data_IF_136620279888
#
_entry.id   IF_136620279888
#
_cell.length_a   1.000
_cell.length_b   1.000
_cell.length_c   1.000
_cell.angle_alpha   90.00
_cell.angle_beta   90.00
_cell.angle_gamma   90.00
#
_symmetry.space_group_name_H-M   'P 1'
#
loop_
_entity.id
_entity.type
_entity.pdbx_description
1 polymer ?
#
# COMPACT_ATOMS: atom_id res chain seq x y z
N UNK A 1 57.13 6.88 30.95
CA UNK A 1 55.99 7.79 31.33
C UNK A 1 55.21 7.35 30.46
N UNK A 2 53.98 6.31 29.94
CA UNK A 2 53.46 5.79 28.61
C UNK A 2 52.46 6.87 28.93
N UNK A 3 52.04 7.52 27.67
CA UNK A 3 50.98 8.63 27.74
C UNK A 3 49.84 7.67 26.91
N UNK A 4 48.84 6.79 27.76
CA UNK A 4 47.65 6.02 26.69
C UNK A 4 47.06 6.82 25.79
N UNK A 5 46.88 6.49 24.79
CA UNK A 5 45.51 7.35 23.67
C UNK A 5 44.56 6.34 23.98
N UNK A 6 43.73 7.13 24.67
CA UNK A 6 42.36 6.64 24.63
C UNK A 6 41.68 6.13 23.35
N UNK A 7 41.53 5.16 22.57
CA UNK A 7 40.60 4.74 21.51
C UNK A 7 39.32 5.21 21.62
N UNK A 8 38.87 6.00 21.35
CA UNK A 8 37.29 6.64 21.39
C UNK A 8 36.86 5.48 20.47
N UNK A 9 36.30 4.46 21.17
CA UNK A 9 35.27 3.64 20.05
C UNK A 9 33.52 4.22 20.07
N UNK A 10 33.79 4.64 18.80
CA UNK A 10 32.71 5.05 18.01
C UNK A 10 31.36 3.85 18.61
N UNK A 11 30.60 3.35 19.34
CA UNK A 11 29.43 2.86 18.86
C UNK A 11 28.85 2.53 17.76
N UNK A 12 28.94 2.34 17.09
CA UNK A 12 28.46 2.03 15.28
C UNK A 12 27.04 1.49 15.60
N UNK A 13 25.82 2.11 15.73
CA UNK A 13 24.38 1.17 15.87
C UNK A 13 24.99 -0.25 14.97
N UNK A 14 24.06 -1.07 15.91
CA UNK A 14 24.78 -2.46 15.14
C UNK A 14 23.48 -2.11 13.74
N UNK A 15 24.05 -2.51 12.40
CA UNK A 15 23.35 -2.62 11.41
C UNK A 15 22.01 -3.81 11.86
N UNK A 16 20.76 -3.34 11.34
CA UNK A 16 20.30 -4.83 11.83
C UNK A 16 20.00 -5.32 10.55
N UNK A 17 20.03 -6.56 10.99
CA UNK A 17 19.79 -7.95 9.33
C UNK A 17 19.04 -7.58 8.52
N UNK A 18 17.83 -7.24 8.85
CA UNK A 18 16.59 -6.64 8.28
C UNK A 18 17.36 -5.61 7.20
N UNK A 19 17.80 -4.92 6.98
CA UNK A 19 18.58 -3.63 6.32
C UNK A 19 19.81 -4.52 5.33
N UNK A 20 20.31 -5.46 5.35
CA UNK A 20 21.03 -6.07 4.65
C UNK A 20 20.34 -7.10 3.90
N UNK A 21 20.45 -6.85 2.39
CA UNK A 21 19.80 -7.38 1.08
C UNK A 21 20.39 -8.85 1.10
N UNK A 22 21.64 -9.20 1.61
CA UNK A 22 22.32 -10.79 1.63
C UNK A 22 22.31 -11.53 2.80
N UNK A 23 21.08 -11.10 3.87
CA UNK A 23 20.71 -11.66 4.94
C UNK A 23 19.35 -11.76 4.61
N UNK A 24 18.29 -11.31 4.65
CA UNK A 24 16.87 -10.42 4.68
C UNK A 24 16.49 -10.48 3.37
N UNK A 25 17.24 -10.21 2.45
CA UNK A 25 16.38 -10.07 0.83
C UNK A 25 16.03 -11.23 0.43
N UNK A 26 15.65 -11.42 -0.66
CA UNK A 26 14.37 -12.72 -1.34
C UNK A 26 15.55 -13.29 -2.46
N UNK A 27 16.91 -14.16 -1.80
CA UNK A 27 18.03 -14.93 -2.27
C UNK A 27 17.50 -16.34 -3.21
N UNK A 28 16.60 -16.90 -3.01
CA UNK A 28 16.14 -17.63 -3.76
C UNK A 28 15.37 -16.95 -5.21
N UNK A 29 14.93 -15.68 -5.71
CA UNK A 29 15.29 -14.99 -6.60
C UNK A 29 16.51 -14.95 -7.85
N UNK A 30 17.24 -15.85 -7.87
CA UNK A 30 18.54 -15.85 -8.49
C UNK A 30 17.68 -14.81 -10.53
N UNK A 31 16.85 -15.56 -10.70
CA UNK A 31 16.24 -14.65 -12.37
C UNK A 31 14.64 -14.59 -12.32
N UNK A 32 14.26 -13.51 -11.95
CA UNK A 32 13.04 -12.75 -12.35
C UNK A 32 12.31 -13.33 -13.37
N UNK A 33 11.25 -13.70 -13.10
CA UNK A 33 9.70 -14.31 -14.09
C UNK A 33 9.02 -13.74 -14.09
N UNK A 34 8.31 -12.58 -15.34
CA UNK A 34 8.06 -11.12 -14.95
C UNK A 34 6.49 -11.75 -15.51
N UNK A 35 6.52 -13.03 -15.37
CA UNK A 35 4.85 -13.83 -15.87
C UNK A 35 4.61 -14.04 -14.72
N UNK A 36 4.95 -14.98 -13.25
CA UNK A 36 5.07 -14.98 -12.27
C UNK A 36 4.64 -14.14 -11.39
N UNK A 37 3.30 -14.52 -10.83
CA UNK A 37 3.10 -13.41 -9.90
C UNK A 37 3.75 -12.69 -8.74
N UNK A 38 4.09 -14.50 -8.01
CA UNK A 38 4.74 -14.45 -6.76
C UNK A 38 6.28 -13.57 -7.17
N UNK A 39 7.14 -13.52 -8.32
CA UNK A 39 8.44 -12.69 -8.46
C UNK A 39 7.84 -11.63 -8.84
N UNK A 40 7.04 -10.74 -9.61
CA UNK A 40 6.33 -9.51 -9.50
C UNK A 40 6.04 -9.32 -7.92
N UNK A 41 5.52 -9.84 -7.08
CA UNK A 41 5.42 -9.82 -5.41
C UNK A 41 6.83 -9.19 -4.95
N UNK A 42 7.58 -10.23 -5.01
CA UNK A 42 8.72 -9.91 -4.26
C UNK A 42 9.70 -9.23 -4.71
N UNK A 43 9.84 -9.05 -6.12
CA UNK A 43 10.37 -7.31 -6.79
C UNK A 43 9.54 -6.53 -6.30
N UNK A 44 8.53 -5.89 -6.30
CA UNK A 44 7.90 -4.96 -6.04
C UNK A 44 8.15 -4.87 -4.26
N UNK A 45 7.76 -5.30 -3.60
CA UNK A 45 8.29 -5.34 -2.09
C UNK A 45 10.00 -5.18 -1.80
N UNK A 46 10.47 -5.63 -2.27
CA UNK A 46 12.11 -5.31 -2.50
C UNK A 46 12.25 -3.55 -2.80
N UNK A 47 11.41 -3.55 -3.62
CA UNK A 47 11.77 -1.78 -4.13
C UNK A 47 11.26 -1.23 -3.19
N UNK A 48 9.90 -1.34 -2.24
CA UNK A 48 9.56 -0.79 -1.36
C UNK A 48 10.41 -0.82 -0.35
N UNK A 49 10.86 -1.37 0.12
CA UNK A 49 11.92 -1.97 1.30
C UNK A 49 13.37 -1.16 0.83
N UNK A 50 13.79 -0.64 0.06
CA UNK A 50 14.93 -0.21 -0.46
C UNK A 50 14.31 1.34 -0.15
N UNK A 51 13.20 1.80 -0.11
CA UNK A 51 13.14 3.48 -0.02
C UNK A 51 12.88 3.49 1.46
N UNK A 52 12.49 2.52 2.17
CA UNK A 52 13.11 1.81 3.83
C UNK A 52 14.76 2.08 4.34
N UNK A 53 15.21 1.50 3.53
CA UNK A 53 16.76 1.63 3.42
C UNK A 53 17.85 3.10 3.27
N UNK A 54 16.84 3.31 2.06
CA UNK A 54 17.52 4.85 1.55
C UNK A 54 17.46 5.56 2.68
N UNK A 55 15.83 6.12 3.17
CA UNK A 55 15.94 7.09 4.37
C UNK A 55 16.71 6.57 6.26
N UNK A 56 16.92 5.36 5.86
CA UNK A 56 17.84 4.72 7.17
C UNK A 56 19.29 5.43 6.80
N UNK A 57 19.64 5.17 5.94
CA UNK A 57 21.44 5.52 4.58
C UNK A 57 21.10 6.99 4.94
N UNK A 58 20.38 7.44 5.03
CA UNK A 58 20.31 8.94 5.21
C UNK A 58 20.19 9.27 6.62
N UNK A 59 19.77 8.58 7.52
CA UNK A 59 19.47 9.26 8.86
C UNK A 59 20.95 8.73 9.76
N UNK A 60 21.36 7.79 8.56
CA UNK A 60 22.61 7.43 9.64
C UNK A 60 24.47 7.89 8.73
N UNK A 61 23.76 8.33 7.63
CA UNK A 61 24.77 9.08 6.84
C UNK A 61 25.48 7.98 6.14
N UNK A 62 25.01 6.71 5.61
CA UNK A 62 25.78 5.61 4.58
C UNK A 62 25.72 5.94 3.65
N UNK A 63 26.39 6.04 2.79
CA UNK A 63 27.13 6.76 1.68
C UNK A 63 28.19 6.28 0.64
N UNK A 64 28.12 5.77 -0.32
CA UNK A 64 28.77 5.30 -1.29
C UNK A 64 28.50 3.89 -1.41
N UNK A 65 30.12 2.90 -0.89
CA UNK A 65 30.49 1.58 -0.51
C UNK A 65 29.34 1.09 0.74
N UNK A 66 29.23 2.19 1.52
CA UNK A 66 28.06 1.92 2.98
C UNK A 66 26.91 1.76 2.65
N UNK A 67 25.95 2.07 1.78
CA UNK A 67 24.89 2.43 1.65
C UNK A 67 24.29 0.86 1.68
N UNK A 68 23.60 0.88 2.11
CA UNK A 68 22.65 -0.23 2.01
C UNK A 68 21.54 -1.02 0.77
N UNK A 69 21.02 0.54 0.61
CA UNK A 69 19.71 0.41 -0.23
C UNK A 69 20.01 -0.11 -1.70
N UNK A 70 21.25 0.02 -2.29
CA UNK A 70 21.17 -0.18 -3.77
C UNK A 70 21.31 -1.48 -3.91
N UNK A 71 21.73 -2.82 -3.11
CA UNK A 71 20.99 -3.69 -3.19
C UNK A 71 20.19 -5.15 -3.67
N UNK A 72 19.13 -4.12 -2.76
CA UNK A 72 17.66 -4.05 -2.98
C UNK A 72 17.30 -3.52 -4.31
N UNK A 73 17.61 -2.95 -4.97
CA UNK A 73 17.20 -2.71 -6.84
C UNK A 73 18.01 -3.38 -7.97
N UNK A 74 19.33 -3.43 -7.41
CA UNK A 74 20.46 -3.88 -7.93
C UNK A 74 20.19 -5.32 -8.28
N UNK A 75 19.92 -5.84 -7.53
CA UNK A 75 19.48 -7.36 -7.69
C UNK A 75 18.47 -7.74 -8.84
N UNK A 76 17.33 -7.13 -9.35
CA UNK A 76 16.69 -7.15 -9.91
C UNK A 76 16.59 -6.55 -11.42
N UNK A 77 18.14 -5.94 -11.41
CA UNK A 77 18.38 -5.26 -12.41
C UNK A 77 17.59 -3.62 -12.60
N UNK A 78 17.37 -3.21 -11.66
CA UNK A 78 17.18 -1.99 -11.66
C UNK A 78 18.16 -0.38 -11.58
N UNK A 79 17.87 0.58 -11.79
CA UNK A 79 19.06 1.56 -11.20
C UNK A 79 17.35 2.59 -10.80
N UNK A 80 18.08 3.57 -9.73
CA UNK A 80 17.48 5.03 -9.29
C UNK A 80 17.13 5.86 -9.85
N UNK A 81 16.34 6.32 -10.79
CA UNK A 81 15.82 7.28 -11.45
C UNK A 81 15.55 8.31 -10.41
N UNK A 82 14.58 8.75 -9.59
CA UNK A 82 14.74 9.75 -8.98
C UNK A 82 13.81 9.56 -7.15
N UNK A 83 14.32 10.16 -6.61
CA UNK A 83 14.27 10.41 -4.86
C UNK A 83 12.78 11.28 -5.19
N UNK A 84 11.67 10.89 -4.15
CA UNK A 84 10.87 11.45 -3.73
C UNK A 84 10.84 11.49 -2.18
N UNK A 85 11.26 13.22 -2.09
CA UNK A 85 11.59 13.68 -0.81
C UNK A 85 10.46 14.74 -0.63
N UNK A 86 10.18 14.45 1.06
CA UNK A 86 8.96 15.35 1.69
C UNK A 86 9.64 16.88 1.92
N UNK A 87 9.16 17.76 0.89
CA UNK A 87 9.50 19.40 1.31
C UNK A 87 9.14 19.69 3.18
N UNK A 88 8.42 18.86 4.17
CA UNK A 88 8.26 19.05 4.71
C UNK A 88 9.30 18.79 5.65
N UNK A 89 9.55 18.06 5.79
CA UNK A 89 10.95 16.95 6.70
C UNK A 89 12.42 16.77 6.25
N UNK A 90 12.46 16.72 4.69
CA UNK A 90 13.07 16.37 4.30
C UNK A 90 13.47 14.85 3.95
N UNK A 91 12.55 13.87 4.43
CA UNK A 91 12.48 12.46 4.57
C UNK A 91 12.52 12.22 2.94
N UNK A 92 13.33 11.10 2.83
CA UNK A 92 13.11 10.19 1.27
C UNK A 92 11.74 9.43 1.54
N UNK A 93 10.80 9.20 1.31
CA UNK A 93 9.53 8.79 1.51
C UNK A 93 8.95 7.57 0.13
N UNK A 94 10.04 8.23 -0.96
CA UNK A 94 9.10 7.29 -2.25
C UNK A 94 10.45 7.08 -3.26
N UNK A 95 10.32 6.49 -4.07
CA UNK A 95 11.67 6.14 -4.84
C UNK A 95 11.12 5.82 -6.49
N UNK A 96 11.66 6.28 -7.48
CA UNK A 96 11.60 5.80 -9.16
C UNK A 96 12.62 5.46 -9.29
N UNK A 97 12.36 4.08 -9.74
CA UNK A 97 13.35 2.88 -10.11
C UNK A 97 12.98 2.99 -11.73
N UNK A 98 13.77 2.82 -12.66
CA UNK A 98 13.90 2.63 -13.90
C UNK A 98 14.60 0.57 -14.03
N UNK A 99 13.93 0.16 -14.82
CA UNK A 99 14.55 -1.14 -15.39
C UNK A 99 15.94 -1.12 -16.09
N UNK A 100 16.75 -1.51 -15.66
CA UNK A 100 18.06 -0.87 -16.80
C UNK A 100 17.81 -2.28 -18.07
N UNK A 101 18.08 -2.02 -19.58
CA UNK A 101 17.82 -2.92 -19.98
C UNK A 101 18.80 -3.87 -20.23
N UNK A 102 17.89 -5.43 -19.90
CA UNK A 102 18.34 -7.02 -19.82
C UNK A 102 19.11 -7.26 -21.23
N UNK A 103 20.42 -7.24 -21.32
CA UNK A 103 20.72 -7.82 -22.39
C UNK A 103 19.84 -8.97 -22.50
N UNK A 104 20.17 -8.94 -24.25
CA UNK A 104 18.95 -10.29 -25.24
C UNK A 104 18.44 -10.82 -24.66
N UNK A 105 17.01 -10.15 -24.14
CA UNK A 105 15.87 -11.00 -24.06
C UNK A 105 14.48 -9.85 -24.47
N UNK A 106 13.77 -10.49 -25.65
CA UNK A 106 12.88 -9.66 -25.77
C UNK A 106 11.89 -9.54 -24.52
N UNK A 107 11.67 -8.00 -23.58
CA UNK A 107 10.84 -7.82 -22.26
C UNK A 107 9.96 -8.89 -22.58
N UNK A 108 9.69 -9.48 -21.48
CA UNK A 108 8.54 -10.26 -21.22
C UNK A 108 7.28 -8.72 -21.23
N UNK A 109 6.80 -8.99 -22.20
CA UNK A 109 5.16 -7.84 -22.09
C UNK A 109 5.10 -7.06 -20.40
N UNK A 110 5.22 -8.13 -19.72
CA UNK A 110 4.76 -8.11 -18.45
C UNK A 110 5.94 -7.52 -17.26
N UNK A 111 7.34 -7.21 -17.81
CA UNK A 111 8.24 -6.05 -17.31
C UNK A 111 7.92 -5.06 -17.10
N UNK A 112 8.09 -4.27 -15.94
CA UNK A 112 7.90 -2.75 -15.92
C UNK A 112 9.20 -2.08 -16.27
N UNK A 113 9.22 -1.14 -17.08
CA UNK A 113 9.88 0.12 -17.60
C UNK A 113 10.27 0.64 -16.21
N UNK A 114 9.26 1.71 -15.41
CA UNK A 114 9.24 2.21 -14.26
C UNK A 114 8.55 1.56 -12.62
N UNK A 115 9.31 1.84 -11.92
CA UNK A 115 8.28 1.12 -10.45
C UNK A 115 8.52 2.62 -9.76
N UNK A 116 7.11 3.21 -9.36
CA UNK A 116 6.95 4.36 -8.13
C UNK A 116 6.74 3.51 -6.96
N UNK A 117 7.47 3.39 -5.84
CA UNK A 117 7.76 2.54 -4.76
C UNK A 117 7.46 4.00 -3.53
N UNK A 118 6.84 3.52 -2.98
CA UNK A 118 6.44 4.36 -1.38
C UNK A 118 6.58 3.38 0.19
N UNK A 119 7.63 4.12 0.93
CA UNK A 119 7.92 3.27 2.15
C UNK A 119 6.31 4.16 3.19
N UNK A 120 6.09 3.17 4.22
CA UNK A 120 5.53 4.19 4.82
C UNK A 120 6.01 4.40 5.99
N UNK A 121 5.28 4.36 7.59
CA UNK A 121 6.13 5.06 8.87
C UNK A 121 7.32 4.36 9.18
N UNK A 122 8.26 4.94 8.96
CA UNK A 122 9.61 4.57 10.08
C UNK A 122 9.44 4.58 11.04
N UNK A 123 9.22 3.53 11.81
CA UNK A 123 9.43 3.66 13.39
C UNK A 123 10.49 3.38 14.27
N UNK A 124 10.69 3.83 15.82
CA UNK A 124 11.62 3.08 15.96
C UNK A 124 11.09 2.22 17.54
N UNK A 125 11.45 0.87 17.21
CA UNK A 125 11.37 -0.37 18.57
C UNK A 125 10.04 -0.08 19.08
N UNK A 126 9.57 0.14 20.11
CA UNK A 126 8.36 0.44 20.95
C UNK A 126 6.64 1.10 20.39
N UNK A 127 7.67 2.49 19.85
CA UNK A 127 6.75 3.16 19.32
C UNK A 127 5.75 2.89 18.18
N UNK A 128 6.26 1.91 17.33
CA UNK A 128 5.92 1.34 16.01
C UNK A 128 4.12 1.02 15.94
N UNK A 129 3.57 0.48 16.48
CA UNK A 129 2.18 0.45 16.58
C UNK A 129 1.61 2.39 16.92
N UNK A 130 1.86 2.83 17.73
CA UNK A 130 1.56 4.17 18.25
C UNK A 130 1.65 5.32 17.09
N UNK A 131 2.89 5.69 16.39
CA UNK A 131 3.63 6.28 15.72
C UNK A 131 2.52 5.77 14.49
N UNK A 132 2.28 4.78 14.03
CA UNK A 132 1.19 4.46 12.94
C UNK A 132 -0.10 4.64 13.16
N UNK A 133 -0.50 4.34 14.37
CA UNK A 133 -1.92 4.95 14.19
C UNK A 133 -2.55 6.53 14.28
N UNK A 134 -1.21 7.33 14.57
CA UNK A 134 -1.29 8.20 15.04
C UNK A 134 -1.17 8.65 13.37
N UNK A 135 -0.50 8.27 12.80
CA UNK A 135 -0.71 8.83 10.87
C UNK A 135 -1.83 8.54 10.56
N UNK A 136 -2.47 7.25 10.99
CA UNK A 136 -3.66 6.35 10.44
C UNK A 136 -4.77 7.75 10.88
N UNK A 137 -4.66 8.55 12.01
CA UNK A 137 -5.34 8.71 12.88
C UNK A 137 -5.71 10.46 12.35
N UNK A 138 -4.26 10.99 11.21
CA UNK A 138 -4.01 12.35 10.80
C UNK A 138 -4.83 12.30 10.00
N UNK A 139 -4.81 11.42 8.69
CA UNK A 139 -5.27 11.08 7.66
C UNK A 139 -6.86 10.69 7.38
N UNK A 140 -7.46 10.23 8.51
CA UNK A 140 -8.23 9.84 8.48
C UNK A 140 -9.16 11.41 8.93
N UNK A 141 -8.70 12.11 9.42
CA UNK A 141 -9.47 13.50 9.97
C UNK A 141 -9.52 14.44 9.36
N UNK A 142 -9.24 14.30 7.58
CA UNK A 142 -8.95 15.00 6.31
C UNK A 142 -8.51 16.28 6.14
N UNK A 143 -7.21 16.39 7.73
CA UNK A 143 -6.40 17.50 7.63
C UNK A 143 -5.58 17.75 6.73
N UNK A 144 -5.70 17.19 5.30
CA UNK A 144 -5.18 17.12 4.03
C UNK A 144 -4.06 16.33 3.80
N UNK A 145 -3.93 15.44 2.82
CA UNK A 145 -3.42 14.62 2.63
C UNK A 145 -2.02 15.56 2.32
N UNK A 146 -1.07 14.72 3.09
CA UNK A 146 0.06 15.64 3.47
C UNK A 146 1.13 15.75 2.13
N UNK A 147 1.78 16.55 2.22
CA UNK A 147 2.50 17.20 1.06
C UNK A 147 2.76 15.72 0.58
N UNK A 148 3.40 14.68 1.14
CA UNK A 148 3.70 13.04 0.46
C UNK A 148 2.75 12.64 -0.33
N UNK A 149 1.40 12.54 -0.23
CA UNK A 149 0.43 12.56 -0.92
C UNK A 149 0.43 13.60 -2.20
N UNK A 150 0.58 14.55 -2.53
CA UNK A 150 0.57 15.39 -3.24
C UNK A 150 2.12 15.10 -4.37
N UNK A 151 2.88 15.23 -3.72
CA UNK A 151 4.42 14.24 -4.55
C UNK A 151 4.08 13.42 -4.91
N UNK A 152 3.59 12.39 -4.56
CA UNK A 152 3.04 11.29 -5.14
C UNK A 152 2.20 11.22 -6.40
N UNK A 153 1.36 11.46 -6.07
CA UNK A 153 0.18 11.99 -7.23
C UNK A 153 0.96 12.38 -8.46
N UNK A 154 1.61 13.63 -8.00
CA UNK A 154 2.67 14.53 -9.52
C UNK A 154 3.49 13.66 -9.85
N UNK A 155 4.17 12.90 -9.09
CA UNK A 155 5.44 12.16 -9.59
C UNK A 155 4.50 10.89 -10.48
N UNK A 156 3.52 10.56 -9.99
CA UNK A 156 2.89 9.32 -10.76
C UNK A 156 2.66 9.81 -12.05
N UNK A 157 1.32 10.85 -11.70
CA UNK A 157 1.23 11.87 -13.17
C UNK A 157 2.64 12.55 -13.95
N UNK A 158 3.60 12.62 -13.29
CA UNK A 158 4.55 12.86 -14.26
C UNK A 158 5.33 11.60 -15.04
N UNK A 159 5.55 11.21 -14.45
CA UNK A 159 6.26 9.23 -15.19
C UNK A 159 5.14 9.19 -16.21
N UNK A 160 4.12 9.03 -16.12
CA UNK A 160 3.10 8.60 -17.19
C UNK A 160 3.20 9.65 -18.34
N UNK A 161 3.37 10.97 -18.11
CA UNK A 161 3.45 11.58 -19.09
C UNK A 161 4.22 11.53 -20.12
N UNK A 162 5.43 11.83 -19.39
CA UNK A 162 6.54 11.43 -19.80
C UNK A 162 7.02 10.40 -20.54
N UNK A 163 6.40 9.15 -19.70
CA UNK A 163 7.08 7.80 -20.37
C UNK A 163 6.04 6.96 -20.68
N UNK A 164 4.93 7.04 -21.11
CA UNK A 164 3.64 6.43 -21.25
C UNK A 164 3.05 5.75 -19.89
N UNK A 165 2.02 5.39 -20.18
CA UNK A 165 1.31 4.23 -19.08
C UNK A 165 1.91 2.67 -19.22
N UNK A 166 2.40 2.35 -20.05
CA UNK A 166 2.65 1.31 -20.13
C UNK A 166 3.78 0.77 -19.51
N UNK A 167 3.57 -0.40 -18.80
CA UNK A 167 4.86 -1.25 -17.85
C UNK A 167 5.61 -0.51 -16.86
N UNK A 168 4.42 0.79 -16.09
CA UNK A 168 4.97 1.38 -14.76
C UNK A 168 3.66 0.50 -13.77
N UNK A 169 4.35 0.13 -12.84
CA UNK A 169 4.06 -0.03 -11.49
C UNK A 169 4.39 0.86 -10.56
N UNK A 170 3.25 0.81 -9.76
CA UNK A 170 3.11 1.61 -8.30
C UNK A 170 2.97 0.76 -7.14
N UNK A 171 3.85 0.41 -6.13
CA UNK A 171 4.01 0.13 -5.17
C UNK A 171 4.42 0.75 -3.77
N UNK A 172 3.43 0.52 -2.63
CA UNK A 172 3.43 1.08 -1.57
C UNK A 172 3.32 -0.35 -0.18
N UNK A 173 3.86 0.33 0.99
CA UNK A 173 3.52 -0.73 1.95
C UNK A 173 2.89 0.43 3.24
N UNK A 174 2.01 -0.39 3.92
CA UNK A 174 1.66 0.92 4.99
C UNK A 174 1.04 1.90 4.59
N UNK A 175 1.10 2.92 5.00
CA UNK A 175 0.95 4.51 4.59
C UNK A 175 1.91 4.42 3.47
N UNK A 176 2.50 4.14 2.86
CA UNK A 176 2.80 4.13 1.34
C UNK A 176 1.77 3.34 0.35
N UNK A 177 1.18 2.14 0.90
CA UNK A 177 0.11 1.48 0.27
C UNK A 177 -0.74 2.57 0.05
N UNK A 178 -1.44 3.64 1.29
CA UNK A 178 -2.21 4.33 0.95
C UNK A 178 -1.65 5.81 0.16
N UNK A 179 -1.07 5.84 -0.09
CA UNK A 179 -0.08 7.07 -1.62
C UNK A 179 -0.15 6.30 -2.45
N UNK A 180 0.51 5.12 -2.68
CA UNK A 180 -0.21 4.30 -4.07
C UNK A 180 -1.30 4.38 -4.24
N UNK A 181 -2.04 3.95 -3.79
CA UNK A 181 -3.95 4.03 -3.84
C UNK A 181 -4.26 4.70 -4.25
N UNK A 182 -3.89 6.32 -3.52
CA UNK A 182 -4.66 7.88 -3.96
C UNK A 182 -4.31 7.82 -5.56
N UNK A 183 -2.66 7.85 -5.81
CA UNK A 183 -2.29 7.98 -7.22
C UNK A 183 -2.65 7.12 -8.31
N UNK A 184 -2.95 5.94 -7.95
CA UNK A 184 -3.75 4.87 -8.55
C UNK A 184 -4.99 4.84 -8.85
N UNK A 185 -5.66 5.54 -7.89
CA UNK A 185 -7.43 6.23 -8.36
C UNK A 185 -7.55 7.29 -8.88
N UNK A 186 -6.38 8.66 -8.90
CA UNK A 186 -6.16 9.73 -9.90
C UNK A 186 -6.20 8.99 -11.06
N UNK A 187 -4.83 7.67 -11.40
CA UNK A 187 -4.80 7.55 -12.79
C UNK A 187 -5.78 6.93 -13.39
N UNK A 188 -6.66 5.78 -12.69
CA UNK A 188 -8.10 4.92 -13.08
C UNK A 188 -8.91 5.94 -13.62
N UNK A 189 -9.00 7.34 -12.92
CA UNK A 189 -10.27 7.98 -13.09
C UNK A 189 -9.56 9.07 -14.49
N UNK A 190 -9.04 8.88 -14.73
CA UNK A 190 -8.83 9.62 -16.31
C UNK A 190 -8.33 8.09 -17.34
N UNK A 191 -9.09 6.84 -17.07
CA UNK A 191 -8.56 6.04 -17.72
C UNK A 191 -7.15 5.24 -17.81
N UNK A 192 -6.56 5.57 -16.96
CA UNK A 192 -4.95 5.17 -16.97
C UNK A 192 -4.82 3.94 -15.63
N UNK A 193 -4.77 2.41 -16.38
CA UNK A 193 -4.76 1.72 -15.03
C UNK A 193 -3.49 0.75 -14.68
N UNK A 194 -2.69 1.91 -14.21
CA UNK A 194 -1.59 0.66 -13.80
C UNK A 194 -1.64 -0.16 -12.64
N UNK A 195 -0.28 -1.47 -13.07
CA UNK A 195 -0.49 -2.27 -12.07
C UNK A 195 0.25 -1.60 -11.14
N UNK A 196 -0.67 -2.08 -9.71
CA UNK A 196 -0.54 -1.63 -8.29
C UNK A 196 -0.19 -2.70 -7.54
N UNK A 197 0.45 -2.51 -6.90
CA UNK A 197 1.16 -3.45 -5.43
C UNK A 197 0.68 -3.06 -4.04
N UNK A 198 -0.04 -3.15 -3.49
CA UNK A 198 -0.66 -2.29 -2.49
C UNK A 198 -0.20 -3.51 -0.88
N UNK A 199 0.92 -3.32 -0.44
CA UNK A 199 1.11 -4.12 1.00
C UNK A 199 0.58 -3.49 2.25
N UNK A 200 -0.11 -4.34 2.55
CA UNK A 200 -1.23 -4.26 4.22
C UNK A 200 -1.48 -2.44 4.36
N UNK A 201 -1.86 -2.09 3.66
CA UNK A 201 -2.61 -0.30 3.60
C UNK A 201 -3.68 -0.45 4.47
N UNK A 202 -3.69 0.53 5.09
CA UNK A 202 -4.62 0.74 6.37
C UNK A 202 -6.03 1.09 5.63
N UNK A 203 -7.24 0.32 6.57
CA UNK A 203 -8.71 0.27 6.52
C UNK A 203 -8.87 1.62 7.30
N UNK A 204 -9.27 2.59 6.85
CA UNK A 204 -10.36 3.67 8.03
C UNK A 204 -11.86 3.48 8.28
N UNK A 205 -11.73 2.19 8.53
CA UNK A 205 -13.10 1.91 9.63
C UNK A 205 -12.88 1.28 11.10
N UNK A 206 -13.99 0.72 11.49
CA UNK A 206 -14.06 0.17 12.47
C UNK A 206 -13.45 -1.51 12.45
N UNK A 207 -12.72 -1.89 13.51
CA UNK A 207 -11.84 -3.08 12.88
C UNK A 207 -13.29 -4.37 13.71
N UNK A 208 -13.68 -4.68 12.40
CA UNK A 208 -14.69 -5.63 12.51
C UNK A 208 -14.18 -7.21 12.34
N UNK A 209 -13.50 -7.43 11.66
CA UNK A 209 -12.50 -8.69 11.64
C UNK A 209 -11.66 -8.89 12.48
N UNK A 210 -11.80 -8.18 14.15
CA UNK A 210 -11.34 -8.82 14.87
C UNK A 210 -12.07 -9.18 15.92
N UNK A 211 -13.51 -9.59 15.68
CA UNK A 211 -14.43 -9.75 16.75
C UNK A 211 -14.09 -11.76 15.67
N UNK A 212 -14.25 -12.24 16.82
CA UNK A 212 -13.99 -13.90 17.00
C UNK A 212 -14.81 -14.90 16.19
N UNK A 213 -16.64 -13.63 16.44
CA UNK A 213 -17.80 -14.50 16.59
C UNK A 213 -18.07 -14.46 15.26
N UNK A 214 -17.80 -15.41 13.97
CA UNK A 214 -18.54 -14.83 12.78
C UNK A 214 -20.20 -14.37 12.72
N UNK A 215 -20.97 -14.70 13.04
CA UNK A 215 -22.31 -14.29 13.50
C UNK A 215 -22.22 -12.75 13.77
N UNK A 216 -21.82 -12.40 14.90
CA UNK A 216 -21.71 -11.04 15.39
C UNK A 216 -20.92 -9.92 14.11
N UNK A 217 -20.11 -10.60 13.54
CA UNK A 217 -19.16 -9.92 12.38
C UNK A 217 -20.22 -9.97 11.27
N UNK A 218 -20.93 -10.96 11.14
CA UNK A 218 -21.80 -10.68 10.00
C UNK A 218 -22.74 -10.04 10.48
N UNK A 219 -23.68 -9.88 11.37
CA UNK A 219 -24.71 -9.02 11.46
C UNK A 219 -24.27 -7.54 12.03
N UNK A 220 -22.91 -7.09 12.31
CA UNK A 220 -22.79 -5.71 12.53
C UNK A 220 -22.77 -5.19 10.91
N UNK A 221 -22.15 -5.79 10.18
CA UNK A 221 -21.79 -5.52 8.58
C UNK A 221 -22.82 -5.42 7.94
N UNK A 222 -23.96 -6.22 7.77
CA UNK A 222 -24.81 -6.07 7.20
C UNK A 222 -25.99 -4.91 7.90
N UNK A 223 -26.20 -4.53 8.95
CA UNK A 223 -26.55 -3.28 9.80
C UNK A 223 -26.05 -2.31 9.21
N UNK A 224 -24.27 -2.18 9.36
CA UNK A 224 -23.71 -0.80 8.77
C UNK A 224 -23.80 -0.62 7.57
N UNK A 225 -23.92 -2.12 6.24
CA UNK A 225 -24.48 -1.37 4.73
C UNK A 225 -25.66 -1.00 4.82
N UNK A 226 -26.80 -1.60 5.53
CA UNK A 226 -27.95 -1.18 5.39
C UNK A 226 -28.29 -0.03 5.68
N UNK A 227 -27.85 0.40 6.92
CA UNK A 227 -27.50 2.06 7.48
C UNK A 227 -26.84 3.26 6.25
N UNK A 228 -25.86 2.63 5.87
CA UNK A 228 -24.85 3.41 4.54
C UNK A 228 -25.89 3.47 3.82
N UNK A 229 -26.80 2.64 3.16
CA UNK A 229 -27.22 2.43 2.00
C UNK A 229 -28.53 3.64 1.89
N UNK A 230 -29.07 3.59 3.48
CA UNK A 230 -30.34 4.12 3.51
C UNK A 230 -30.01 5.67 3.74
N UNK A 231 -28.79 6.23 4.50
CA UNK A 231 -28.18 7.37 4.16
C UNK A 231 -28.20 7.49 3.36
N UNK A 232 -27.35 6.87 1.92
CA UNK A 232 -27.29 7.30 0.88
C UNK A 232 -28.67 7.65 -0.05
N UNK A 233 -29.54 6.67 0.15
CA UNK A 233 -30.68 7.29 -0.41
C UNK A 233 -31.34 8.53 -0.28
N UNK A 234 -31.41 8.99 1.09
CA UNK A 234 -31.93 10.44 1.82
C UNK A 234 -31.29 11.56 1.11
N UNK A 235 -29.78 11.05 0.80
CA UNK A 235 -28.78 12.30 0.44
C UNK A 235 -28.96 12.23 -0.86
N UNK A 236 -30.04 11.52 -1.67
CA UNK A 236 -29.54 11.47 -3.40
C UNK A 236 -30.05 12.83 -4.23
N UNK A 237 -30.20 13.74 -3.21
CA UNK A 237 -30.31 15.28 -3.47
C UNK A 237 -29.04 15.98 -4.10
N UNK A 238 -28.49 15.69 -3.61
CA UNK A 238 -27.05 16.70 -3.51
C UNK A 238 -26.23 16.12 -4.49
N UNK A 239 -25.85 17.14 -5.61
CA UNK A 239 -24.95 16.41 -6.50
C UNK A 239 -23.43 15.88 -6.53
N UNK A 240 -23.28 15.51 -4.70
CA UNK A 240 -22.42 14.28 -4.65
C UNK A 240 -22.74 12.87 -4.56
N UNK A 241 -23.42 12.92 -5.05
CA UNK A 241 -23.72 11.20 -4.77
C UNK A 241 -23.99 10.41 -6.36
N UNK A 242 -24.54 11.64 -7.35
CA UNK A 242 -23.96 11.35 -8.84
C UNK A 242 -22.41 11.32 -8.69
N UNK A 243 -21.42 11.83 -8.41
CA UNK A 243 -19.97 12.21 -8.65
C UNK A 243 -19.38 10.64 -8.02
N UNK A 244 -19.44 10.26 -6.59
CA UNK A 244 -19.46 9.32 -6.14
C UNK A 244 -19.72 7.88 -6.74
N UNK A 245 -20.49 7.75 -7.56
CA UNK A 245 -21.58 6.62 -8.21
C UNK A 245 -20.55 6.24 -9.47
N UNK A 246 -20.26 7.40 -10.13
CA UNK A 246 -19.82 7.83 -11.47
C UNK A 246 -18.02 7.10 -10.96
N UNK A 247 -17.63 7.81 -10.10
CA UNK A 247 -15.98 8.03 -9.84
C UNK A 247 -16.06 6.00 -9.39
N UNK A 248 -16.53 5.43 -8.65
CA UNK A 248 -16.62 4.00 -7.99
C UNK A 248 -16.59 3.45 -9.39
N UNK A 249 -17.55 3.59 -10.35
CA UNK A 249 -17.38 2.89 -11.96
C UNK A 249 -16.20 3.04 -12.80
N UNK A 250 -15.96 4.32 -12.86
CA UNK A 250 -14.49 4.76 -12.82
C UNK A 250 -13.21 3.58 -12.43
N UNK A 251 -13.67 2.88 -11.19
CA UNK A 251 -12.51 2.30 -10.55
C UNK A 251 -12.75 0.81 -10.83
N UNK A 252 -13.98 0.75 -11.73
CA UNK A 252 -14.41 -0.85 -11.08
C UNK A 252 -13.39 -1.32 -12.32
N UNK A 253 -12.81 -0.90 -13.38
CA UNK A 253 -11.81 -1.30 -14.15
C UNK A 253 -10.16 -1.66 -13.65
N UNK A 254 -9.98 -1.13 -12.61
CA UNK A 254 -9.16 -0.82 -12.22
C UNK A 254 -8.68 -2.07 -10.83
N UNK A 255 -7.98 -3.53 -11.05
CA UNK A 255 -7.55 -4.24 -10.52
C UNK A 255 -6.09 -4.23 -9.63
N UNK A 256 -6.08 -3.09 -8.65
CA UNK A 256 -4.57 -3.79 -8.14
C UNK A 256 -5.12 -4.62 -7.32
N UNK A 257 -3.36 -5.37 -7.03
CA UNK A 257 -3.01 -6.12 -6.39
C UNK A 257 -2.70 -5.88 -4.89
N UNK A 258 -3.48 -6.66 -3.87
CA UNK A 258 -3.70 -6.04 -2.89
C UNK A 258 -3.42 -7.23 -1.42
N UNK A 259 -2.49 -7.06 -0.96
CA UNK A 259 -1.87 -7.80 -0.13
C UNK A 259 -2.04 -7.59 1.16
N UNK A 260 -2.43 -8.60 2.29
CA UNK A 260 -2.99 -8.22 3.37
C UNK A 260 -2.56 -9.58 4.49
N UNK A 261 -2.77 -8.92 5.83
CA UNK A 261 -2.65 -9.92 6.71
C UNK A 261 -3.39 -10.11 7.82
N UNK A 262 -4.15 -10.95 8.15
CA UNK A 262 -5.28 -11.12 9.05
C UNK A 262 -4.89 -11.23 10.23
N UNK A 263 -3.77 -11.18 10.82
CA UNK A 263 -2.63 -11.09 11.69
C UNK A 263 -1.90 -9.41 11.98
N UNK A 264 -2.47 -8.57 11.13
CA UNK A 264 -2.48 -7.01 10.39
C UNK A 264 -3.40 -6.65 10.99
N UNK A 265 -3.72 -6.08 12.07
CA UNK A 265 -5.41 -5.32 12.24
C UNK A 265 -5.42 -3.88 11.15
N UNK A 266 -4.51 -3.54 10.82
CA UNK A 266 -4.43 -2.09 9.84
C UNK A 266 -5.16 -2.71 8.81
N UNK A 267 -4.34 -3.46 8.23
CA UNK A 267 -5.09 -4.20 6.76
C UNK A 267 -6.39 -5.06 6.36
N UNK A 268 -6.13 -6.01 7.58
CA UNK A 268 -7.68 -7.09 7.73
C UNK A 268 -8.98 -7.30 7.75
N UNK A 269 -9.24 -5.35 7.39
CA UNK A 269 -10.46 -5.50 7.31
C UNK A 269 -11.02 -5.76 5.85
N UNK A 270 -9.99 -5.22 5.05
CA UNK A 270 -9.62 -5.51 3.48
C UNK A 270 -10.73 -7.14 3.40
N UNK A 271 -9.92 -7.81 3.69
CA UNK A 271 -11.02 -9.51 3.58
C UNK A 271 -12.09 -9.64 4.09
N UNK A 272 -12.34 -8.72 5.09
CA UNK A 272 -13.93 -8.43 5.42
C UNK A 272 -14.79 -7.83 4.25
N UNK A 273 -14.45 -6.54 4.09
CA UNK A 273 -14.86 -5.91 3.44
C UNK A 273 -15.04 -6.59 2.25
N UNK A 274 -14.26 -7.40 1.27
CA UNK A 274 -14.20 -7.79 0.10
C UNK A 274 -15.47 -9.11 -0.04
N UNK A 275 -15.39 -9.73 0.97
CA UNK A 275 -16.09 -11.32 1.23
C UNK A 275 -17.57 -10.66 2.22
N UNK A 276 -17.57 -9.73 2.16
CA UNK A 276 -18.82 -9.02 2.62
C UNK A 276 -19.85 -8.80 1.14
N UNK A 277 -19.31 -8.23 0.73
CA UNK A 277 -19.47 -8.03 -1.03
C UNK A 277 -20.18 -9.12 -1.47
N UNK A 278 -19.42 -10.07 -1.97
CA UNK A 278 -19.53 -11.64 -2.25
C UNK A 278 -21.11 -11.99 -1.62
N UNK A 279 -20.86 -11.92 -0.21
CA UNK A 279 -21.90 -12.21 0.32
C UNK A 279 -23.55 -11.89 0.32
N UNK A 280 -23.32 -10.44 -0.02
CA UNK A 280 -24.33 -9.46 -0.25
C UNK A 280 -25.04 -10.27 -1.48
N UNK A 281 -24.13 -10.21 -2.37
CA UNK A 281 -24.45 -10.75 -3.77
C UNK A 281 -25.21 -11.89 -3.67
N UNK A 282 -24.74 -13.16 -2.84
CA UNK A 282 -24.89 -14.48 -2.86
C UNK A 282 -26.59 -14.72 -2.08
N UNK A 283 -26.95 -13.10 -1.14
CA UNK A 283 -28.07 -13.46 -0.31
C UNK A 283 -29.59 -12.78 -1.02
N UNK A 284 -28.77 -11.80 -2.25
CA UNK A 284 -29.45 -11.20 -3.26
C UNK A 284 -29.84 -9.56 -2.61
N UNK A 285 -28.85 -9.35 -1.57
CA UNK A 285 -28.93 -7.86 -1.21
C UNK A 285 -27.49 -7.22 -1.93
N UNK A 286 -27.10 -7.62 -2.82
CA UNK A 286 -26.30 -7.04 -3.68
C UNK A 286 -26.27 -5.47 -4.35
N UNK A 287 -28.06 -5.38 -4.21
CA UNK A 287 -28.30 -3.68 -4.57
C UNK A 287 -27.81 -2.80 -3.57
N UNK A 288 -27.76 -2.88 -2.40
CA UNK A 288 -27.84 -2.98 -0.97
C UNK A 288 -26.48 -2.18 -0.93
N UNK A 289 -25.74 -3.45 -1.35
CA UNK A 289 -24.03 -3.56 -0.83
C UNK A 289 -23.41 -2.36 -1.98
N UNK A 290 -23.75 -2.80 -2.81
CA UNK A 290 -23.39 -1.76 -4.29
C UNK A 290 -23.67 -0.06 -4.14
N UNK A 291 -24.82 0.22 -3.47
CA UNK A 291 -24.61 1.30 -3.18
C UNK A 291 -24.23 1.64 -1.89
N UNK A 292 -24.34 1.23 -1.22
CA UNK A 292 -23.36 1.23 0.40
C UNK A 292 -21.93 1.34 0.29
N UNK A 293 -21.18 1.10 -0.31
CA UNK A 293 -19.56 0.26 -0.94
C UNK A 293 -19.50 1.71 -1.46
N UNK A 294 -19.51 2.27 -2.17
CA UNK A 294 -19.39 4.24 -2.58
C UNK A 294 -19.44 5.11 -1.53
N UNK A 295 -19.49 4.60 -0.15
CA UNK A 295 -20.39 5.67 0.74
C UNK A 295 -18.97 5.39 2.04
N UNK A 296 -18.72 5.95 2.95
CA UNK A 296 -18.55 6.12 4.39
C UNK A 296 -19.73 6.38 4.84
N UNK A 297 -20.25 5.59 5.92
CA UNK A 297 -21.23 5.81 7.24
C UNK A 297 -20.65 7.22 7.81
N UNK A 298 -18.96 7.67 7.80
CA UNK A 298 -18.57 8.61 8.35
C UNK A 298 -18.77 10.36 7.42
N UNK A 299 -18.78 9.73 6.46
CA UNK A 299 -18.52 10.89 5.06
C UNK A 299 -19.89 11.19 5.11
N UNK A 300 -21.20 9.92 4.96
CA UNK A 300 -22.25 10.30 4.49
C UNK A 300 -23.17 11.22 6.33
N UNK A 301 -22.43 11.36 7.16
CA UNK A 301 -22.85 11.83 8.38
C UNK A 301 -22.11 13.54 8.70
N UNK A 302 -20.86 13.76 7.75
CA UNK A 302 -20.54 14.72 7.72
C UNK A 302 -21.17 15.70 6.12
N UNK A 303 -21.72 14.78 5.42
CA UNK A 303 -22.25 15.23 4.47
C UNK A 303 -23.96 15.77 4.97
N UNK A 304 -24.55 14.57 5.85
CA UNK A 304 -25.66 15.38 6.37
C UNK A 304 -25.51 16.61 7.66
N UNK A 305 -24.47 16.74 8.14
CA UNK A 305 -24.31 18.00 8.60
C UNK A 305 -23.84 19.56 7.79
N UNK A 306 -23.98 18.89 6.23
CA UNK A 306 -23.20 19.77 5.56
C UNK A 306 -21.62 20.50 5.66
N UNK A 307 -20.94 19.71 5.84
CA UNK A 307 -19.20 19.24 5.76
C UNK A 307 -18.96 18.77 4.57
N UNK A 308 -18.14 18.84 3.68
CA UNK A 308 -17.49 18.16 2.68
C UNK A 308 -16.78 16.92 3.18
N UNK A 309 -17.09 16.07 2.97
CA UNK A 309 -16.17 14.63 2.91
C UNK A 309 -15.59 14.19 1.77
N UNK A 310 -14.13 14.48 2.14
CA UNK A 310 -13.36 13.64 1.20
C UNK A 310 -13.94 12.30 0.59
N UNK A 311 -13.54 12.06 -0.78
CA UNK A 311 -13.78 10.42 -0.95
C UNK A 311 -13.00 9.80 -0.12
N UNK A 312 -13.49 8.39 0.15
CA UNK A 312 -12.80 7.42 1.16
C UNK A 312 -11.59 6.70 0.99
N UNK A 313 -10.11 6.93 1.35
CA UNK A 313 -9.26 6.73 0.74
C UNK A 313 -9.11 4.86 0.49
N UNK A 314 -9.57 4.17 1.59
CA UNK A 314 -9.91 3.01 1.89
C UNK A 314 -10.35 2.22 0.59
N UNK A 315 -11.62 2.92 0.24
CA UNK A 315 -12.85 2.04 -0.42
C UNK A 315 -12.08 1.78 -1.93
N UNK A 316 -12.13 0.54 -2.86
CA UNK A 316 -11.81 -0.03 -3.77
C UNK A 316 -12.95 -0.74 -4.21
N UNK A 317 -13.46 -0.58 -5.85
CA UNK A 317 -14.16 -1.33 -6.15
C UNK A 317 -13.85 -2.82 -6.50
N UNK A 318 -12.60 -3.13 -6.97
CA UNK A 318 -11.80 -4.62 -7.31
C UNK A 318 -10.95 -4.16 -7.38
N UNK A 319 -10.20 -5.70 -7.28
CA UNK A 319 -8.74 -6.53 -6.13
C UNK A 319 -8.37 -7.44 -6.90
N UNK A 320 -6.93 -7.81 -7.12
CA UNK A 320 -6.83 -9.03 -6.68
C UNK A 320 -6.40 -9.18 -5.54
N UNK A 321 -6.99 -9.81 -4.18
CA UNK A 321 -6.44 -9.93 -2.64
C UNK A 321 -6.33 -10.89 -3.19
N UNK A 322 -4.86 -10.96 -2.01
CA UNK A 322 -3.69 -12.16 -1.73
C UNK A 322 -3.73 -11.77 0.01
N UNK A 323 -4.54 -12.89 0.52
CA UNK A 323 -4.28 -12.98 1.87
C UNK A 323 -2.96 -14.11 1.89
N UNK A 324 -1.96 -13.44 3.31
CA UNK A 324 -0.94 -14.13 3.52
C UNK A 324 -1.77 -15.07 4.84
N UNK A 325 -1.28 -16.36 5.12
CA UNK A 325 -1.90 -17.53 6.45
C UNK A 325 -0.82 -17.69 6.54
N UNK A 326 0.75 -17.62 6.26
CA UNK A 326 1.69 -17.16 6.82
C UNK A 326 2.04 -17.10 8.53
N UNK A 327 2.13 -18.32 9.81
CA UNK A 327 1.70 -17.54 10.97
C UNK A 327 2.78 -16.56 11.12
N UNK A 328 2.31 -15.51 11.75
CA UNK A 328 2.59 -14.16 11.63
C UNK A 328 3.66 -14.85 13.36
N UNK A 329 4.61 -14.06 13.87
CA UNK A 329 4.73 -14.39 15.49
C UNK A 329 4.09 -13.27 16.19
N UNK A 330 3.93 -11.95 16.11
CA UNK A 330 3.03 -10.48 15.93
C UNK A 330 2.82 -9.84 14.96
N UNK A 331 2.36 -8.48 15.44
CA UNK A 331 1.53 -7.45 14.86
C UNK A 331 2.86 -7.14 14.18
N UNK A 332 4.01 -6.56 14.80
CA UNK A 332 4.98 -5.86 13.55
C UNK A 332 5.32 -6.90 12.38
N UNK A 333 5.63 -8.32 12.51
CA UNK A 333 5.94 -9.70 12.11
C UNK A 333 5.01 -9.66 10.64
N UNK A 334 3.35 -9.27 11.12
CA UNK A 334 2.65 -9.63 10.25
C UNK A 334 2.04 -7.95 9.58
N UNK A 335 2.75 -7.13 9.88
CA UNK A 335 2.49 -5.76 8.94
C UNK A 335 3.93 -5.70 8.00
N UNK A 336 4.73 -5.82 8.78
CA UNK A 336 6.09 -5.89 7.90
C UNK A 336 6.20 -6.39 7.03
N UNK A 337 6.86 -5.24 5.95
CA UNK A 337 6.98 -5.86 4.26
C UNK A 337 7.64 -7.04 4.19
N UNK A 338 8.45 -7.54 4.97
CA UNK A 338 9.57 -8.93 4.84
C UNK A 338 9.06 -9.73 4.47
N UNK A 339 7.54 -9.96 4.88
CA UNK A 339 6.50 -11.27 4.71
C UNK A 339 6.75 -11.35 3.64
N UNK A 340 6.75 -10.40 2.70
CA UNK A 340 5.97 -10.35 0.97
C UNK A 340 7.41 -11.44 0.11
N UNK A 341 8.41 -11.14 0.49
CA UNK A 341 9.24 -12.04 -0.44
C UNK A 341 10.42 -12.99 0.17
N UNK A 342 9.56 -13.94 1.08
CA UNK A 342 9.87 -14.70 2.26
C UNK A 342 9.42 -16.05 1.10
N UNK A 343 10.11 -17.50 1.24
CA UNK A 343 10.09 -18.39 0.41
C UNK A 343 8.71 -19.57 1.37
N UNK A 344 8.03 -20.34 1.02
CA UNK A 344 7.29 -21.03 1.83
C UNK A 344 6.35 -20.57 2.07
N UNK A 345 6.03 -19.37 1.69
CA UNK A 345 4.35 -18.51 1.65
C UNK A 345 3.43 -19.30 1.62
N UNK A 346 2.48 -19.19 2.73
CA UNK A 346 0.84 -19.56 2.32
C UNK A 346 -0.13 -18.64 1.76
N UNK A 347 -0.34 -18.33 1.04
CA UNK A 347 -0.63 -17.16 0.52
C UNK A 347 -2.33 -17.81 -0.76
N UNK A 348 -3.28 -17.08 -0.15
CA UNK A 348 -4.68 -17.26 -1.04
C UNK A 348 -5.01 -16.15 -1.43
N UNK A 349 -4.74 -16.14 -3.13
CA UNK A 349 -5.37 -15.15 -4.14
C UNK A 349 -6.70 -15.41 -4.51
N UNK A 350 -7.44 -14.04 -4.66
CA UNK A 350 -8.78 -14.29 -5.25
C UNK A 350 -9.31 -12.71 -5.80
N UNK A 351 -9.35 -12.70 -6.95
CA UNK A 351 -10.22 -11.47 -7.47
C UNK A 351 -11.68 -11.03 -6.93
N UNK A 352 -11.62 -9.84 -6.65
CA UNK A 352 -13.12 -9.27 -6.51
C UNK A 352 -13.22 -8.28 -7.78
N UNK A 353 -14.21 -8.30 -8.38
CA UNK A 353 -14.75 -7.87 -9.49
C UNK A 353 -16.01 -6.61 -8.78
N UNK A 354 -16.26 -6.09 -9.40
CA UNK A 354 -17.31 -4.99 -8.85
C UNK A 354 -18.14 -4.70 -10.57
N UNK A 355 -18.96 -5.16 -10.95
CA UNK A 355 -19.90 -5.81 -11.37
C UNK A 355 -21.45 -4.97 -11.22
#
# INVERSE_FOLDING_TARGET
MASEGQFVVLSGSATSDRENFYISGPLHLTKVDWDNPCHRRSVAASLVQSVYILERDRQEKREGSLALAPQWWNAFHFQLYRLLIDDADSCIFGAIYQLTSTQNNPLSHEAPRYVIAFRGTITKGDAFSRDIELDIHIIKNGLHLTSRFEIAIQAVRHVVATFGSSNVWLAGHSLGAAMAMLAGKNMAKTGVFLDSFLFNPPFFSAPIEKIKDKKVKHGIRLAGSVITAGLALAMKNNHQTSHSAGTFRALSSWFPCLYVNPSDHICSEYIGYFEHRERMDDIGAGGIERLATQHSIGGLLLNAMGMQSDEPLHLIPSANLTVNRTRARDFKDAHGIHQWWRSGLHLESKIFNYS
#
